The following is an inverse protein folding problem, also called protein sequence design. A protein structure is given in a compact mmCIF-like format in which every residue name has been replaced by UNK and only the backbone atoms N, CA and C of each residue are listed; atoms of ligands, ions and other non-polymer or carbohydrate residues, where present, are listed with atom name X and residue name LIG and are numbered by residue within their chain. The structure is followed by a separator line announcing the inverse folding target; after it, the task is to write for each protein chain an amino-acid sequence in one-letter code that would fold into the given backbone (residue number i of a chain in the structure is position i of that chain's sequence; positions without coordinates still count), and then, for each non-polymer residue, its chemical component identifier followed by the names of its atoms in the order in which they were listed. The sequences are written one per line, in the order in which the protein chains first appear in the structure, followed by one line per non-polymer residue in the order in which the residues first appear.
data_IF_785900417207
#
_entry.id   IF_785900417207
#
_cell.length_a   1.000
_cell.length_b   1.000
_cell.length_c   1.000
_cell.angle_alpha   90.00
_cell.angle_beta   90.00
_cell.angle_gamma   90.00
#
_symmetry.space_group_name_H-M   'P 1'
#
loop_
_entity.id
_entity.type
_entity.pdbx_description
1 polymer ?
#
# COMPACT_ATOMS: atom_id res chain seq x y z
N UNK A 1 6.63 -6.27 11.62
CA UNK A 1 5.12 -5.32 11.98
C UNK A 1 4.66 -6.30 12.40
N UNK A 2 4.70 -5.78 14.15
CA UNK A 2 3.50 -6.59 14.71
C UNK A 2 1.81 -6.05 15.22
N UNK A 3 1.04 -6.77 14.86
CA UNK A 3 -0.48 -6.63 15.42
C UNK A 3 -0.52 -7.24 16.64
N UNK A 4 -1.51 -6.57 17.73
CA UNK A 4 -2.22 -6.44 18.63
C UNK A 4 -3.65 -7.04 18.49
N UNK A 5 -4.06 -7.96 18.45
CA UNK A 5 -5.57 -8.31 18.58
C UNK A 5 -6.13 -8.57 19.76
N UNK A 6 -6.51 -7.78 20.76
CA UNK A 6 -7.31 -8.47 22.23
C UNK A 6 -8.73 -8.88 21.89
N UNK A 7 -8.78 -10.30 21.64
CA UNK A 7 -10.12 -10.87 21.98
C UNK A 7 -10.56 -10.61 23.34
N UNK A 8 -11.87 -9.72 23.19
CA UNK A 8 -12.50 -9.42 24.78
C UNK A 8 -13.49 -8.37 24.70
N UNK A 9 -14.11 -8.02 23.28
CA UNK A 9 -14.73 -7.07 23.32
C UNK A 9 -15.30 -6.87 22.17
N UNK A 10 -16.49 -6.95 21.41
CA UNK A 10 -17.31 -7.67 19.94
C UNK A 10 -16.91 -6.01 19.13
N UNK A 11 -16.38 -5.51 19.53
CA UNK A 11 -16.14 -3.71 18.74
C UNK A 11 -14.67 -3.68 18.36
N UNK A 12 -13.79 -4.49 18.90
CA UNK A 12 -11.97 -4.28 19.04
C UNK A 12 -11.55 -4.81 18.20
N UNK A 13 -11.94 -5.96 17.17
CA UNK A 13 -10.98 -7.00 16.43
C UNK A 13 -10.66 -6.70 15.53
N UNK A 14 -10.26 -5.14 14.64
CA UNK A 14 -10.04 -4.56 13.45
C UNK A 14 -8.68 -4.19 13.91
N UNK A 15 -7.74 -3.99 12.92
CA UNK A 15 -6.60 -3.45 13.67
C UNK A 15 -6.12 -2.93 12.24
N UNK A 16 -5.62 -2.22 11.78
CA UNK A 16 -5.30 -1.48 10.69
C UNK A 16 -3.62 -1.28 11.25
N UNK A 17 -2.83 -0.93 10.09
CA UNK A 17 -1.37 -0.29 10.22
C UNK A 17 -1.05 0.80 8.79
N UNK A 18 -0.56 1.94 8.61
CA UNK A 18 -0.67 2.35 7.21
C UNK A 18 0.62 3.01 7.53
N UNK A 19 1.92 2.74 6.45
CA UNK A 19 2.98 3.06 6.28
C UNK A 19 3.04 3.85 5.10
N UNK A 20 3.21 5.41 5.07
CA UNK A 20 3.24 5.89 3.85
C UNK A 20 3.69 7.46 4.14
N UNK A 21 3.74 8.22 3.30
CA UNK A 21 3.94 9.77 2.63
C UNK A 21 2.52 10.01 3.02
N UNK A 22 2.32 11.44 3.55
CA UNK A 22 1.14 12.31 3.01
C UNK A 22 1.43 12.99 1.72
N UNK A 23 0.51 12.78 0.70
CA UNK A 23 0.84 13.86 -0.39
C UNK A 23 -0.88 14.19 -0.55
N UNK A 24 -0.75 15.59 -1.39
CA UNK A 24 -2.02 16.41 -1.25
C UNK A 24 -2.16 15.51 -3.12
N UNK A 25 -3.97 15.59 -2.69
CA UNK A 25 -4.64 14.75 -3.45
C UNK A 25 -5.89 15.54 -4.63
N UNK A 26 -6.25 16.31 -3.79
CA UNK A 26 -7.06 17.50 -4.46
C UNK A 26 -7.27 19.03 -3.46
N UNK A 27 -7.62 19.97 -4.28
CA UNK A 27 -7.69 21.11 -3.95
C UNK A 27 -9.27 21.41 -3.71
N UNK A 28 -9.76 22.23 -3.19
CA UNK A 28 -11.42 22.42 -2.31
C UNK A 28 -10.78 23.94 -3.03
N UNK A 29 -11.22 24.36 -3.71
CA UNK A 29 -11.41 25.78 -3.83
C UNK A 29 -12.31 26.94 -4.00
N UNK A 30 -12.41 28.15 -2.91
CA UNK A 30 -13.87 29.11 -2.66
C UNK A 30 -13.42 30.41 -3.37
N UNK A 31 -13.98 30.32 -4.14
CA UNK A 31 -14.09 31.80 -4.79
C UNK A 31 -14.54 32.86 -4.14
N UNK A 32 -14.17 33.62 -3.20
CA UNK A 32 -14.77 35.07 -3.15
C UNK A 32 -15.86 35.91 -4.07
N UNK A 33 -16.69 35.88 -4.63
CA UNK A 33 -17.62 36.68 -5.54
C UNK A 33 -17.76 38.00 -4.34
N UNK A 34 -16.64 39.25 -4.61
CA UNK A 34 -16.84 40.22 -3.98
C UNK A 34 -16.34 41.17 -5.21
N UNK A 35 -17.77 41.93 -4.96
CA UNK A 35 -17.72 43.36 -6.26
C UNK A 35 -16.30 43.89 -6.16
N UNK A 36 -15.71 44.12 -7.45
CA UNK A 36 -14.80 45.06 -7.59
C UNK A 36 -13.42 45.01 -7.56
N UNK A 37 -12.90 43.71 -7.33
CA UNK A 37 -11.19 43.76 -7.00
C UNK A 37 -10.81 42.29 -7.31
N UNK A 38 -10.72 41.73 -8.15
CA UNK A 38 -9.92 40.61 -8.21
C UNK A 38 -9.84 39.42 -7.62
N UNK A 39 -10.98 38.59 -7.24
CA UNK A 39 -11.51 37.71 -6.65
C UNK A 39 -10.29 36.61 -5.94
N UNK A 40 -10.10 36.65 -4.86
CA UNK A 40 -8.69 35.55 -3.90
C UNK A 40 -9.29 34.39 -3.70
N UNK A 41 -8.62 33.66 -4.64
CA UNK A 41 -8.64 31.97 -5.05
C UNK A 41 -8.21 31.05 -3.52
N UNK A 42 -9.18 30.80 -2.33
CA UNK A 42 -8.65 30.37 -1.42
C UNK A 42 -8.46 28.68 -1.48
N UNK A 43 -7.72 28.16 -1.48
CA UNK A 43 -7.43 26.73 -1.87
C UNK A 43 -7.30 26.02 -0.43
N UNK A 44 -7.89 25.09 0.13
CA UNK A 44 -7.98 23.84 0.83
C UNK A 44 -7.14 22.70 0.17
N UNK A 45 -6.38 21.99 1.06
CA UNK A 45 -5.48 21.30 0.40
C UNK A 45 -6.13 19.88 0.97
N UNK A 46 -6.35 18.82 0.30
CA UNK A 46 -6.80 17.69 0.69
C UNK A 46 -5.73 16.44 0.57
N UNK A 47 -5.80 15.44 1.56
CA UNK A 47 -4.42 14.77 1.34
C UNK A 47 -4.55 13.47 1.22
N UNK A 48 -4.20 12.28 1.05
CA UNK A 48 -4.23 11.01 0.65
C UNK A 48 -2.49 10.79 1.27
N UNK A 49 -2.97 9.36 1.44
CA UNK A 49 -1.44 8.51 1.90
C UNK A 49 -1.11 7.56 0.57
N UNK A 50 -0.07 7.98 0.23
CA UNK A 50 0.70 6.95 -0.58
C UNK A 50 1.89 6.13 -0.43
N UNK A 51 1.43 4.63 0.04
CA UNK A 51 2.05 4.09 1.10
C UNK A 51 1.52 2.44 0.60
N UNK A 52 1.39 2.17 2.06
CA UNK A 52 1.10 0.02 2.40
C UNK A 52 -0.47 0.66 3.41
N UNK A 53 -1.14 0.34 3.40
CA UNK A 53 -2.35 0.24 4.01
C UNK A 53 -2.38 -1.67 4.42
N UNK A 54 -2.29 -1.74 5.66
CA UNK A 54 -3.09 -3.69 6.14
C UNK A 54 -3.74 -3.42 7.24
N UNK A 55 -5.17 -4.02 7.04
CA UNK A 55 -6.22 -4.07 7.49
C UNK A 55 -6.00 -5.31 8.48
N UNK A 56 -6.49 -6.00 9.26
CA UNK A 56 -6.43 -7.33 9.76
C UNK A 56 -8.00 -7.52 10.56
N UNK A 57 -8.73 -8.52 10.50
CA UNK A 57 -9.81 -8.58 11.37
C UNK A 57 -9.52 -10.30 12.07
N UNK A 58 -9.09 -10.31 13.49
CA UNK A 58 -8.89 -12.00 13.70
C UNK A 58 -11.06 -12.30 14.45
N UNK A 59 -11.31 -13.22 13.39
CA UNK A 59 -12.55 -13.53 14.10
C UNK A 59 -12.74 -14.71 15.11
N UNK A 60 -12.23 -15.45 14.73
CA UNK A 60 -12.07 -16.92 15.76
C UNK A 60 -10.74 -17.32 15.70
N UNK A 61 -10.15 -18.11 17.33
CA UNK A 61 -9.01 -18.40 17.88
C UNK A 61 -9.75 -19.58 18.11
N UNK A 62 -9.49 -20.75 17.81
CA UNK A 62 -10.13 -22.51 18.10
C UNK A 62 -8.70 -22.61 19.20
N UNK A 63 -9.34 -23.54 19.86
CA UNK A 63 -8.73 -24.16 20.79
C UNK A 63 -7.54 -25.40 20.16
N UNK A 64 -7.48 -25.67 18.77
CA UNK A 64 -6.80 -26.84 18.22
C UNK A 64 -5.64 -25.85 17.43
N UNK A 65 -5.32 -24.61 18.06
CA UNK A 65 -4.30 -23.52 17.41
C UNK A 65 -4.96 -22.92 15.83
N UNK A 66 -5.97 -23.13 15.70
CA UNK A 66 -6.20 -22.04 14.27
C UNK A 66 -6.74 -21.37 14.83
N UNK A 67 -6.22 -19.91 13.57
CA UNK A 67 -6.65 -18.56 14.35
C UNK A 67 -7.71 -18.36 12.02
N UNK A 68 -8.95 -17.60 12.92
CA UNK A 68 -9.47 -17.50 11.37
C UNK A 68 -9.59 -16.05 11.33
N UNK A 69 -9.27 -15.69 10.68
CA UNK A 69 -9.31 -13.83 10.04
C UNK A 69 -9.16 -13.36 8.96
N UNK A 70 -9.61 -11.92 8.27
CA UNK A 70 -9.50 -11.50 7.14
C UNK A 70 -8.63 -10.73 6.96
N UNK A 71 -8.01 -10.15 5.97
CA UNK A 71 -7.26 -9.52 5.73
C UNK A 71 -6.96 -8.22 4.46
N UNK A 72 -6.98 -7.23 4.79
CA UNK A 72 -7.12 -5.94 3.75
C UNK A 72 -6.20 -5.09 2.87
N UNK A 73 -4.93 -5.69 2.84
CA UNK A 73 -4.06 -4.88 2.57
C UNK A 73 -3.96 -4.28 1.39
N UNK A 74 -3.79 -2.86 1.31
CA UNK A 74 -3.68 -2.06 0.00
C UNK A 74 -2.60 -1.11 0.09
N UNK A 75 -2.13 -1.02 -1.20
CA UNK A 75 -1.40 -0.42 -1.82
C UNK A 75 -1.50 1.37 -2.62
N UNK A 76 -1.46 2.20 -1.96
CA UNK A 76 -1.25 3.96 -2.80
C UNK A 76 -0.33 3.83 -3.41
N UNK A 77 0.06 4.06 -4.50
CA UNK A 77 1.20 4.63 -5.07
C UNK A 77 0.89 6.32 -5.79
N UNK A 78 1.80 7.18 -6.13
CA UNK A 78 1.37 8.50 -6.85
C UNK A 78 2.10 8.09 -7.98
N UNK A 79 1.31 7.97 -9.11
CA UNK A 79 1.85 7.68 -10.38
C UNK A 79 1.95 8.61 -11.52
N UNK A 80 1.13 10.37 -11.32
CA UNK A 80 1.39 11.36 -11.58
C UNK A 80 1.26 12.72 -10.83
N UNK A 81 1.72 13.61 -11.62
CA UNK A 81 1.19 15.12 -10.99
C UNK A 81 0.40 16.04 -11.97
N UNK A 82 -0.79 16.71 -11.20
CA UNK A 82 -1.41 17.62 -12.11
C UNK A 82 -1.34 18.68 -11.53
N UNK A 83 -1.08 19.93 -11.92
CA UNK A 83 -1.50 21.41 -11.79
C UNK A 83 -2.82 21.83 -11.79
N UNK A 84 -2.98 21.58 -10.52
CA UNK A 84 -5.11 23.04 -10.20
C UNK A 84 -4.24 23.94 -10.58
N UNK A 85 -4.71 24.82 -11.35
CA UNK A 85 -4.92 26.48 -11.53
C UNK A 85 -5.04 27.25 -10.53
N UNK A 86 -4.18 27.80 -10.43
CA UNK A 86 -4.13 29.08 -8.80
C UNK A 86 -4.35 28.46 -7.87
N UNK A 87 -3.95 26.76 -7.25
CA UNK A 87 -3.78 26.36 -6.23
C UNK A 87 -2.23 25.57 -5.81
N UNK A 88 -1.91 24.87 -6.97
CA UNK A 88 -0.86 23.93 -6.93
C UNK A 88 -1.05 23.01 -7.80
N UNK A 89 0.07 21.98 -6.78
CA UNK A 89 0.14 20.53 -7.69
C UNK A 89 -0.19 19.31 -6.82
N UNK A 90 -1.13 18.41 -7.87
CA UNK A 90 -1.41 17.52 -6.90
C UNK A 90 -1.20 16.21 -7.23
N UNK A 91 -0.92 15.25 -6.44
CA UNK A 91 -0.41 13.74 -6.80
C UNK A 91 -1.83 12.50 -6.89
N UNK A 92 -2.00 12.18 -8.27
CA UNK A 92 -2.60 11.04 -8.66
C UNK A 92 -2.14 9.63 -7.61
N UNK A 93 -3.04 9.31 -7.13
CA UNK A 93 -3.16 7.93 -6.19
C UNK A 93 -3.60 6.79 -7.09
N UNK A 94 -2.61 6.03 -7.76
CA UNK A 94 -3.58 4.63 -8.47
C UNK A 94 -3.45 3.69 -7.36
N UNK A 95 -4.82 2.89 -6.35
CA UNK A 95 -4.90 2.63 -5.52
C UNK A 95 -5.16 1.17 -6.01
N UNK A 96 -4.11 0.27 -4.96
CA UNK A 96 -4.59 -1.21 -5.47
C UNK A 96 -4.99 -1.97 -3.94
N UNK A 97 -6.19 -2.79 -3.99
CA UNK A 97 -6.59 -3.48 -2.85
C UNK A 97 -6.92 -4.79 -3.23
N UNK A 98 -6.46 -5.78 -1.78
CA UNK A 98 -6.65 -7.00 -2.21
C UNK A 98 -7.57 -7.37 -1.11
N UNK A 99 -8.47 -7.87 -0.95
CA UNK A 99 -9.46 -8.31 0.54
C UNK A 99 -9.63 -10.02 0.50
N UNK A 100 -9.26 -10.62 1.20
CA UNK A 100 -8.98 -11.66 1.46
C UNK A 100 -10.84 -11.85 1.89
N UNK A 101 -11.35 -12.85 1.54
CA UNK A 101 -12.47 -13.71 2.35
C UNK A 101 -11.87 -13.69 3.43
N UNK A 102 -12.85 -14.64 4.61
CA UNK A 102 -12.16 -15.10 5.66
C UNK A 102 -11.68 -16.62 5.73
N UNK A 103 -9.91 -16.54 6.21
CA UNK A 103 -8.89 -17.89 5.41
C UNK A 103 -8.38 -18.10 7.21
N UNK A 104 -8.30 -19.34 7.61
CA UNK A 104 -8.08 -20.24 8.57
C UNK A 104 -6.70 -20.63 8.37
N UNK A 105 -6.23 -20.43 9.10
CA UNK A 105 -4.67 -20.36 9.53
C UNK A 105 -4.32 -21.32 10.57
N UNK A 106 -3.26 -22.32 10.58
CA UNK A 106 -2.79 -22.76 11.80
C UNK A 106 -1.71 -21.72 12.84
N UNK A 107 -2.03 -21.89 13.87
CA UNK A 107 -1.05 -20.70 14.50
C UNK A 107 1.00 -21.64 14.14
N UNK A 108 1.52 -20.47 13.73
CA UNK A 108 2.90 -20.33 13.17
C UNK A 108 3.45 -20.55 11.51
N UNK A 109 1.93 -21.42 10.99
CA UNK A 109 1.90 -21.39 9.48
C UNK A 109 1.47 -19.72 8.61
N UNK A 110 2.90 -20.48 7.86
CA UNK A 110 2.27 -18.74 6.93
C UNK A 110 1.25 -18.92 5.46
N UNK A 111 0.55 -18.02 5.52
CA UNK A 111 -0.66 -17.39 4.33
C UNK A 111 0.58 -16.60 3.55
N UNK A 112 0.19 -17.46 2.54
CA UNK A 112 0.90 -16.61 1.05
C UNK A 112 -0.23 -16.09 -0.21
N UNK A 113 -0.34 -14.86 0.10
CA UNK A 113 -1.42 -14.14 -1.23
C UNK A 113 -0.82 -14.07 -1.86
N UNK A 114 -0.77 -14.07 -3.52
CA UNK A 114 -0.07 -13.24 -4.50
C UNK A 114 -0.88 -12.73 -5.35
N UNK A 115 -0.51 -11.83 -5.91
CA UNK A 115 -1.68 -11.00 -7.03
C UNK A 115 -0.60 -10.75 -8.42
N UNK A 116 -1.26 -10.60 -9.39
CA UNK A 116 -0.46 -9.55 -10.47
C UNK A 116 -0.73 -7.85 -10.22
N UNK A 117 -0.06 -7.43 -9.97
CA UNK A 117 -0.48 -5.60 -9.96
C UNK A 117 -0.45 -5.47 -11.51
N UNK A 118 0.54 -5.04 -12.21
CA UNK A 118 0.39 -5.38 -13.28
C UNK A 118 1.61 -6.09 -14.39
N UNK A 119 0.93 -5.80 -15.61
CA UNK A 119 1.20 -6.92 -16.88
C UNK A 119 0.87 -5.53 -17.98
N UNK A 120 2.43 -5.29 -18.68
CA UNK A 120 1.97 -4.12 -19.65
C UNK A 120 3.25 -5.12 -20.87
N UNK A 121 2.43 -5.24 -21.73
CA UNK A 121 3.32 -5.56 -23.27
C UNK A 121 3.33 -4.81 -24.14
N UNK A 122 4.28 -3.78 -24.10
CA UNK A 122 4.37 -3.23 -25.50
C UNK A 122 5.02 -3.35 -26.56
N UNK A 123 4.66 -3.52 -27.75
CA UNK A 123 5.17 -4.25 -29.15
C UNK A 123 5.46 -2.35 -29.91
N UNK A 124 6.22 -2.15 -30.13
CA UNK A 124 6.48 -0.89 -31.01
C UNK A 124 7.36 -1.19 -31.93
N UNK A 125 6.52 -1.16 -33.16
CA UNK A 125 7.30 -1.54 -34.51
C UNK A 125 7.50 -0.02 -35.28
N UNK A 126 8.68 0.68 -35.74
CA UNK A 126 8.96 1.67 -36.44
C UNK A 126 9.46 1.44 -37.63
N UNK A 127 8.61 1.35 -38.98
CA UNK A 127 9.15 0.85 -40.06
C UNK A 127 9.12 2.15 -41.00
N UNK A 128 9.81 2.25 -42.53
CA UNK A 128 9.88 3.23 -43.34
C UNK A 128 9.34 2.59 -44.08
N UNK A 129 8.25 4.03 -44.77
CA UNK A 129 7.20 3.78 -45.57
C UNK A 129 7.60 3.49 -46.87
N UNK A 130 7.23 2.30 -47.19
CA UNK A 130 7.51 1.86 -48.86
C UNK A 130 8.50 0.67 -48.72
N UNK A 131 9.73 1.22 -48.09
CA UNK A 131 11.05 0.19 -47.87
C UNK A 131 10.72 -0.93 -47.15
N UNK A 132 9.98 -0.53 -45.71
CA UNK A 132 9.96 -1.52 -45.03
C UNK A 132 8.77 -2.66 -45.27
N UNK A 133 7.91 -2.78 -46.20
CA UNK A 133 7.30 -3.71 -47.08
C UNK A 133 7.58 -4.57 -47.94
N UNK A 134 9.25 -4.33 -48.40
CA UNK A 134 9.52 -5.02 -49.15
C UNK A 134 9.70 -6.21 -48.98
N UNK A 135 9.24 -7.09 -49.71
CA UNK A 135 10.17 -8.56 -49.56
C UNK A 135 11.60 -8.83 -49.09
N UNK A 136 12.36 -9.95 -48.32
CA UNK A 136 13.67 -9.81 -48.46
C UNK A 136 14.15 -8.87 -47.97
N UNK A 137 13.71 -7.80 -48.18
CA UNK A 137 14.90 -6.60 -47.81
C UNK A 137 14.11 -5.42 -46.32
N UNK A 138 12.88 -5.71 -46.36
CA UNK A 138 12.19 -4.88 -45.56
C UNK A 138 12.55 -5.47 -44.14
N UNK A 139 13.04 -6.41 -43.96
CA UNK A 139 13.78 -6.88 -42.10
C UNK A 139 14.39 -5.22 -41.62
N UNK A 140 15.83 -5.15 -43.10
CA UNK A 140 16.92 -3.66 -42.79
C UNK A 140 16.13 -2.89 -42.24
N UNK A 141 14.88 -2.48 -42.79
CA UNK A 141 14.27 -0.97 -42.60
C UNK A 141 13.00 -0.84 -41.61
N UNK A 142 13.27 -2.39 -40.87
CA UNK A 142 12.14 -2.91 -39.59
C UNK A 142 13.07 -2.11 -38.46
N UNK A 143 12.29 -1.66 -37.41
CA UNK A 143 13.06 -1.87 -36.14
C UNK A 143 12.08 -2.01 -35.38
N UNK A 144 12.05 -3.15 -34.79
CA UNK A 144 10.64 -4.06 -33.63
C UNK A 144 11.71 -3.70 -32.11
N UNK A 145 10.71 -3.48 -31.29
CA UNK A 145 10.82 -3.09 -29.53
C UNK A 145 10.00 -3.34 -29.12
N UNK A 146 9.88 -4.57 -28.39
CA UNK A 146 8.99 -5.30 -27.39
C UNK A 146 9.20 -5.09 -26.02
N UNK A 147 8.99 -4.32 -24.71
CA UNK A 147 8.85 -4.39 -23.80
C UNK A 147 8.00 -4.92 -23.08
N UNK A 148 7.97 -5.27 -21.81
CA UNK A 148 7.32 -6.61 -21.18
C UNK A 148 7.73 -6.17 -19.63
N UNK A 149 6.48 -5.55 -19.13
CA UNK A 149 6.80 -4.99 -17.70
C UNK A 149 6.02 -6.08 -16.83
N UNK A 150 6.18 -6.99 -16.04
CA UNK A 150 4.84 -7.36 -15.22
C UNK A 150 5.80 -7.47 -13.59
N UNK A 151 4.56 -6.98 -12.88
CA UNK A 151 5.15 -6.78 -11.74
C UNK A 151 3.80 -7.70 -10.87
N UNK A 152 4.19 -8.40 -10.02
CA UNK A 152 3.78 -9.01 -8.59
C UNK A 152 3.29 -8.58 -7.77
N UNK A 153 2.60 -8.71 -6.50
CA UNK A 153 2.88 -8.48 -5.36
C UNK A 153 2.74 -10.21 -4.34
N UNK A 154 3.60 -9.81 -3.45
CA UNK A 154 3.30 -11.10 -2.38
C UNK A 154 3.40 -10.66 -1.44
N UNK A 155 2.49 -11.28 -0.53
CA UNK A 155 2.24 -10.85 1.00
C UNK A 155 2.34 -12.12 1.69
N UNK A 156 3.05 -12.18 2.95
CA UNK A 156 3.38 -13.62 3.48
C UNK A 156 3.16 -13.22 5.02
N UNK A 157 1.37 -13.95 5.53
CA UNK A 157 1.45 -13.82 6.82
C UNK A 157 1.72 -14.98 7.55
N UNK A 158 2.06 -14.49 8.66
CA UNK A 158 2.18 -15.81 9.60
C UNK A 158 1.45 -15.75 10.81
N UNK A 159 0.36 -16.13 11.24
CA UNK A 159 -0.25 -15.47 12.81
C UNK A 159 0.30 -16.44 13.81
N UNK A 160 0.41 -15.65 14.96
CA UNK A 160 1.18 -16.39 16.07
C UNK A 160 0.29 -15.95 17.29
N UNK A 161 -0.27 -16.94 17.69
CA UNK A 161 -1.21 -16.89 19.32
C UNK A 161 -0.59 -16.46 20.32
N UNK A 162 -0.77 -15.50 21.43
CA UNK A 162 0.24 -15.45 22.22
C UNK A 162 -0.27 -15.68 23.25
N UNK A 163 -0.53 -16.41 24.70
CA UNK A 163 -1.38 -16.41 25.51
C UNK A 163 -0.72 -16.05 26.75
N UNK A 164 -1.53 -14.86 27.32
CA UNK A 164 -1.01 -14.04 28.63
C UNK A 164 -0.33 -14.88 29.46
N UNK A 165 -1.32 -16.00 29.87
CA UNK A 165 -0.94 -16.50 31.20
C UNK A 165 0.62 -17.66 31.51
N UNK A 166 1.10 -17.40 30.69
CA UNK A 166 2.84 -17.62 30.71
C UNK A 166 3.30 -16.45 31.61
N UNK A 167 3.14 -15.48 31.18
CA UNK A 167 3.79 -14.10 31.94
C UNK A 167 5.12 -13.64 31.25
N UNK A 168 5.16 -13.94 30.03
CA UNK A 168 6.60 -14.16 29.43
C UNK A 168 6.70 -12.31 28.21
N UNK A 169 7.50 -11.71 28.85
CA UNK A 169 8.23 -10.85 28.61
C UNK A 169 7.82 -10.82 27.13
N UNK A 170 7.56 -11.00 26.31
CA UNK A 170 7.83 -11.27 24.70
C UNK A 170 8.38 -9.92 24.20
N UNK A 171 9.76 -9.43 24.76
CA UNK A 171 10.60 -8.72 23.95
C UNK A 171 11.13 -9.59 22.63
N UNK A 172 10.48 -9.49 21.40
CA UNK A 172 11.21 -9.55 20.17
C UNK A 172 12.29 -8.88 20.36
N UNK A 173 13.76 -9.54 20.28
CA UNK A 173 14.80 -8.49 20.66
C UNK A 173 15.08 -7.00 19.69
N UNK A 174 14.22 -6.82 19.13
CA UNK A 174 14.39 -4.86 18.65
C UNK A 174 15.44 -4.29 20.20
N UNK A 175 16.42 -4.35 19.34
CA UNK A 175 17.43 -3.51 20.17
C UNK A 175 17.39 -2.06 19.12
N UNK A 176 16.78 -0.91 19.72
CA UNK A 176 16.90 -0.20 19.02
C UNK A 176 18.49 0.63 18.51
N UNK A 177 18.75 1.10 17.36
CA UNK A 177 20.17 1.97 16.96
C UNK A 177 20.66 3.15 18.21
N UNK A 178 19.65 4.15 18.39
CA UNK A 178 19.74 4.97 18.81
C UNK A 178 19.64 5.31 20.36
N UNK A 179 20.80 5.40 21.27
CA UNK A 179 20.69 5.96 22.56
C UNK A 179 19.71 6.96 23.45
N UNK A 180 19.00 7.26 23.04
CA UNK A 180 17.89 7.59 23.72
C UNK A 180 16.36 6.52 23.74
N UNK A 181 16.45 5.90 22.53
CA UNK A 181 15.50 4.77 22.46
C UNK A 181 16.03 3.85 23.51
N UNK A 182 16.96 3.10 23.57
CA UNK A 182 16.99 2.61 24.48
C UNK A 182 17.25 2.96 25.75
N UNK A 183 17.21 3.72 26.21
CA UNK A 183 16.85 4.51 27.85
C UNK A 183 15.46 4.10 27.81
N UNK A 184 14.54 4.43 27.44
CA UNK A 184 13.10 4.68 26.70
C UNK A 184 13.08 2.98 27.39
N UNK A 185 13.63 1.83 26.64
CA UNK A 185 13.38 0.32 26.83
C UNK A 185 13.30 0.14 28.30
N UNK A 186 14.89 0.78 28.48
CA UNK A 186 15.25 0.29 29.98
C UNK A 186 14.85 0.87 31.40
N UNK A 187 14.02 2.04 30.92
CA UNK A 187 12.93 2.46 32.83
C UNK A 187 11.56 1.79 32.47
N UNK A 188 11.25 1.11 31.59
CA UNK A 188 10.10 0.60 31.57
C UNK A 188 10.01 -1.06 32.40
N UNK A 189 11.53 -1.22 33.10
CA UNK A 189 11.30 -2.56 33.59
C UNK A 189 11.66 -2.07 35.36
N UNK A 190 10.31 -2.22 36.49
CA UNK A 190 10.29 -1.95 37.75
C UNK A 190 8.87 -2.11 38.03
#
# INVERSE_FOLDING_TARGET
MLFRSSIGRPRANESFVTVGTNVVTAYTSNQATGSNTGGVITCTPSFGVSGLTLGARVSKIDDNGFVTFTLSPAISAATSKTTVQGCGDIQILSVRRLDTGTVRVRDGQTLILTGVISDSDIATVTKWPILGDIPLVGQFFRNSGRTRTKRELVIMVTPKVINDESGGVYGYGYQPSSTPARQWLGQGAL
#
